data_IF_006065533892
#
_entry.id   IF_006065533892
#
_cell.length_a   1.000
_cell.length_b   1.000
_cell.length_c   1.000
_cell.angle_alpha   90.00
_cell.angle_beta   90.00
_cell.angle_gamma   90.00
#
_symmetry.space_group_name_H-M   'P 1'
#
loop_
_entity.id
_entity.type
_entity.pdbx_description
1 polymer ?
#
# COMPACT_ATOMS: atom_id res chain seq x y z
N UNK A 1 -9.71 3.67 20.76
CA UNK A 1 -9.67 5.18 20.94
C UNK A 1 -8.40 5.72 19.70
N UNK A 2 -8.05 7.00 19.68
CA UNK A 2 -6.68 7.46 19.07
C UNK A 2 -5.59 7.42 20.11
N UNK A 3 -4.64 7.01 19.95
CA UNK A 3 -3.40 7.28 20.89
C UNK A 3 -2.21 7.61 20.39
N UNK A 4 -1.75 8.35 20.75
CA UNK A 4 -0.29 9.15 20.41
C UNK A 4 0.59 9.56 21.76
N UNK A 5 1.70 9.51 21.55
CA UNK A 5 2.74 10.15 22.62
C UNK A 5 2.17 11.44 23.17
N UNK A 6 0.92 12.59 22.73
CA UNK A 6 0.65 13.75 23.64
C UNK A 6 -0.82 14.08 22.75
N UNK A 7 -1.52 14.68 23.40
CA UNK A 7 -2.69 15.30 23.02
C UNK A 7 -2.49 16.81 21.64
N UNK A 8 -1.76 17.10 21.72
CA UNK A 8 -1.08 17.85 20.88
C UNK A 8 -0.49 17.12 19.16
N UNK A 9 -0.13 16.27 19.55
CA UNK A 9 0.31 15.01 18.23
C UNK A 9 -1.04 14.49 18.13
N UNK A 10 -1.83 14.25 18.81
CA UNK A 10 -3.56 13.77 18.41
C UNK A 10 -4.09 14.62 17.50
N UNK A 11 -4.05 16.02 17.85
CA UNK A 11 -4.93 17.41 17.35
C UNK A 11 -5.44 17.72 16.03
N UNK A 12 -3.61 17.37 14.91
CA UNK A 12 -3.61 17.26 14.27
C UNK A 12 -4.66 16.17 13.17
N UNK A 13 -4.62 15.15 13.97
CA UNK A 13 -5.72 13.74 13.43
C UNK A 13 -7.00 14.08 13.35
N UNK A 14 -7.27 14.68 15.15
CA UNK A 14 -8.78 15.43 14.93
C UNK A 14 -9.29 16.10 13.83
N UNK A 15 -8.53 17.34 13.23
CA UNK A 15 -8.53 18.02 12.75
C UNK A 15 -9.19 17.92 11.20
N UNK A 16 -8.33 16.24 10.98
CA UNK A 16 -8.33 15.96 9.38
C UNK A 16 -9.45 15.23 9.51
N UNK A 17 -10.08 14.35 10.67
CA UNK A 17 -10.74 13.63 10.61
C UNK A 17 -11.90 14.75 10.48
N UNK A 18 -12.13 15.80 11.05
CA UNK A 18 -13.65 16.22 11.34
C UNK A 18 -13.65 17.53 10.06
N UNK A 19 -12.43 17.56 8.96
CA UNK A 19 -12.67 18.25 7.68
C UNK A 19 -13.48 17.39 6.80
N UNK A 20 -12.66 15.76 6.76
CA UNK A 20 -13.44 14.87 6.19
C UNK A 20 -14.73 14.20 6.59
N UNK A 21 -15.01 14.53 7.78
CA UNK A 21 -16.39 13.75 8.04
C UNK A 21 -17.14 15.08 7.66
N UNK A 22 -16.90 16.00 8.05
CA UNK A 22 -17.78 17.44 7.53
C UNK A 22 -18.03 17.16 5.51
N UNK A 23 -17.19 16.88 5.27
CA UNK A 23 -16.93 16.55 3.62
C UNK A 23 -17.70 15.61 2.93
N UNK A 24 -17.38 14.08 3.93
CA UNK A 24 -18.10 13.29 3.66
C UNK A 24 -19.71 13.11 3.97
N UNK A 25 -19.93 13.38 4.83
CA UNK A 25 -21.55 13.59 5.91
C UNK A 25 -21.66 14.72 5.52
N UNK A 26 -21.82 15.95 4.26
CA UNK A 26 -22.16 16.90 4.20
C UNK A 26 -23.46 16.84 4.20
N UNK A 27 -24.66 18.00 4.93
CA UNK A 27 -26.04 18.03 5.09
C UNK A 27 -26.82 16.95 6.11
N UNK A 28 -25.99 16.87 7.06
CA UNK A 28 -25.91 15.86 8.14
C UNK A 28 -24.89 16.03 9.07
N UNK A 29 -25.11 16.65 10.11
CA UNK A 29 -24.81 17.40 11.14
C UNK A 29 -24.78 16.40 12.45
N UNK A 30 -26.21 15.95 12.74
CA UNK A 30 -25.67 14.69 13.52
C UNK A 30 -24.80 13.30 13.54
N UNK A 31 -24.69 13.15 12.25
CA UNK A 31 -24.05 11.95 11.82
C UNK A 31 -22.55 12.56 12.25
N UNK A 32 -22.73 13.82 11.68
CA UNK A 32 -20.80 14.41 11.62
C UNK A 32 -20.92 14.53 13.11
N UNK A 33 -21.52 14.84 13.66
CA UNK A 33 -20.98 14.78 15.53
C UNK A 33 -21.18 13.41 16.11
N UNK A 34 -21.94 12.79 15.74
CA UNK A 34 -21.77 11.14 16.28
C UNK A 34 -20.67 10.63 15.72
N UNK A 35 -20.13 11.12 14.41
CA UNK A 35 -18.91 10.28 14.25
C UNK A 35 -17.65 10.90 15.00
N UNK A 36 -17.48 11.92 15.02
CA UNK A 36 -16.64 12.88 16.06
C UNK A 36 -16.66 11.90 17.39
N UNK A 37 -17.93 11.87 18.23
CA UNK A 37 -17.89 11.25 19.47
C UNK A 37 -17.14 9.76 19.59
N UNK A 38 -17.41 9.01 18.96
CA UNK A 38 -16.88 7.93 19.14
C UNK A 38 -15.32 7.72 19.15
N UNK A 39 -14.77 8.92 18.11
CA UNK A 39 -13.01 9.52 17.85
C UNK A 39 -12.39 10.08 19.15
N UNK A 40 -12.36 9.59 20.42
CA UNK A 40 -11.79 9.20 21.80
C UNK A 40 -10.39 9.77 21.32
N UNK A 41 -9.87 10.86 21.51
CA UNK A 41 -8.33 10.72 21.67
C UNK A 41 -8.03 10.45 23.04
N UNK A 42 -7.31 9.39 22.76
CA UNK A 42 -6.58 8.92 24.73
C UNK A 42 -4.98 8.61 24.54
N UNK A 43 -4.06 9.47 25.37
CA UNK A 43 -2.82 9.88 24.85
C UNK A 43 -2.39 8.46 25.83
N UNK A 44 -3.06 8.66 26.87
CA UNK A 44 -2.98 7.53 27.62
C UNK A 44 -2.89 5.81 27.47
N UNK A 45 -3.83 5.20 26.63
CA UNK A 45 -4.11 4.52 26.32
C UNK A 45 -5.18 3.77 26.93
N UNK A 46 -6.38 4.09 27.53
CA UNK A 46 -6.63 4.02 29.12
C UNK A 46 -7.58 2.57 28.02
N UNK A 47 -7.94 2.87 26.26
CA UNK A 47 -8.91 1.98 25.44
C UNK A 47 -8.35 0.62 25.15
N UNK A 48 -6.93 0.56 25.78
CA UNK A 48 -6.17 -1.07 25.28
C UNK A 48 -6.75 -1.75 26.57
N UNK A 49 -7.33 -1.46 27.38
CA UNK A 49 -8.11 -2.59 28.23
C UNK A 49 -8.77 -3.06 27.75
N UNK A 50 -9.76 -2.52 26.88
CA UNK A 50 -10.76 -3.10 26.68
C UNK A 50 -11.10 -3.20 25.00
N UNK A 51 -10.47 -2.83 24.00
CA UNK A 51 -10.31 -3.26 22.78
C UNK A 51 -10.39 -4.23 22.26
N UNK A 52 -11.35 -4.55 21.21
CA UNK A 52 -11.44 -6.03 20.62
C UNK A 52 -10.27 -6.13 19.63
N UNK A 53 -10.06 -4.84 19.08
CA UNK A 53 -8.90 -5.12 18.04
C UNK A 53 -7.77 -3.59 18.17
N UNK A 54 -6.37 -3.95 18.09
CA UNK A 54 -5.75 -2.28 18.26
C UNK A 54 -5.12 -2.83 16.89
N UNK A 55 -4.92 -1.57 16.28
CA UNK A 55 -3.94 -1.29 15.18
C UNK A 55 -2.76 -0.15 15.45
N UNK A 56 -1.77 -0.87 15.66
CA UNK A 56 -0.45 -0.02 15.20
C UNK A 56 0.03 0.58 14.00
N UNK A 57 -0.10 1.47 14.10
CA UNK A 57 0.58 2.72 12.90
C UNK A 57 1.32 4.27 12.89
N UNK A 58 2.54 3.12 14.04
CA UNK A 58 3.65 3.88 14.57
C UNK A 58 4.69 4.11 12.87
N UNK A 59 5.69 5.19 12.94
CA UNK A 59 6.95 5.09 12.11
C UNK A 59 7.52 3.70 12.23
N UNK A 60 7.98 3.80 10.43
CA UNK A 60 8.21 2.10 10.55
C UNK A 60 9.59 1.60 10.46
N UNK A 61 9.98 1.08 12.39
CA UNK A 61 11.24 0.85 12.65
C UNK A 61 10.88 0.11 13.97
N UNK A 62 11.45 -1.30 13.48
CA UNK A 62 11.34 -2.30 14.43
C UNK A 62 11.42 -2.92 15.63
N UNK A 63 12.32 -1.97 16.26
CA UNK A 63 12.68 -1.78 17.66
C UNK A 63 11.64 -0.91 18.50
N UNK A 64 10.98 0.12 17.84
CA UNK A 64 10.05 0.96 18.01
C UNK A 64 8.32 0.29 18.64
N UNK A 65 8.27 -1.20 16.98
CA UNK A 65 7.25 -1.34 17.09
C UNK A 65 6.65 -2.90 17.94
N UNK A 66 8.37 -3.07 18.14
CA UNK A 66 8.42 -4.55 19.11
C UNK A 66 8.05 -3.83 20.93
N UNK A 67 8.91 -3.07 21.13
CA UNK A 67 8.84 -2.21 22.31
C UNK A 67 6.95 -1.47 22.51
N UNK A 68 6.53 -0.97 21.72
CA UNK A 68 5.36 -0.63 21.59
C UNK A 68 4.39 -1.89 21.58
N UNK A 69 4.42 -3.47 20.95
CA UNK A 69 3.81 -4.49 21.05
C UNK A 69 3.99 -5.08 22.55
N UNK A 70 4.91 -4.99 23.22
CA UNK A 70 5.36 -5.97 24.40
C UNK A 70 4.49 -5.18 25.38
N UNK A 71 4.75 -3.46 25.32
CA UNK A 71 4.00 -2.57 26.26
C UNK A 71 2.16 -2.76 26.04
N UNK A 72 1.58 -2.96 25.07
CA UNK A 72 0.16 -3.59 24.34
C UNK A 72 -0.50 -4.37 24.51
N UNK A 73 0.28 -5.41 25.04
CA UNK A 73 0.10 -7.05 24.92
C UNK A 73 0.45 -7.20 27.03
N UNK A 74 0.59 -6.70 27.38
CA UNK A 74 0.31 -6.79 28.87
C UNK A 74 -0.92 -6.02 29.75
N UNK A 75 -1.24 -5.04 28.46
CA UNK A 75 -2.32 -3.80 28.78
C UNK A 75 -3.53 -5.00 28.28
N UNK A 76 -3.35 -5.32 27.27
CA UNK A 76 -4.64 -5.69 26.35
C UNK A 76 -5.55 -7.02 26.42
N UNK A 77 -7.24 -7.02 26.31
CA UNK A 77 -7.71 -8.49 26.52
C UNK A 77 -6.54 -9.15 26.23
N UNK A 78 -7.09 -10.72 26.78
CA UNK A 78 -6.29 -12.12 26.57
C UNK A 78 -6.57 -12.20 24.72
N UNK A 79 -8.00 -11.67 24.54
CA UNK A 79 -8.90 -12.26 23.45
C UNK A 79 -8.93 -10.87 22.25
N UNK A 80 -7.85 -9.72 22.88
CA UNK A 80 -8.18 -8.78 21.75
C UNK A 80 -7.05 -8.86 20.23
N UNK A 81 -7.21 -8.81 19.20
CA UNK A 81 -6.57 -8.77 17.83
C UNK A 81 -5.59 -7.85 18.04
N UNK A 82 -3.94 -7.83 17.98
CA UNK A 82 -2.69 -7.16 17.61
C UNK A 82 -2.77 -7.08 16.46
N UNK A 83 -2.84 -5.58 15.95
CA UNK A 83 -2.39 -5.97 14.44
C UNK A 83 -1.72 -4.84 14.52
N UNK A 84 -0.75 -5.02 12.91
CA UNK A 84 0.42 -3.90 12.71
C UNK A 84 -0.17 -3.30 11.42
N UNK A 85 -0.17 -2.02 11.08
CA UNK A 85 -0.27 -1.75 9.50
C UNK A 85 1.10 -1.28 8.92
N UNK A 86 2.08 -2.05 9.44
CA UNK A 86 3.70 -1.95 8.59
C UNK A 86 3.58 -2.52 7.49
N UNK A 87 3.92 -1.88 6.52
CA UNK A 87 4.18 -1.88 5.09
C UNK A 87 4.71 -2.77 4.97
N UNK A 88 6.46 -3.07 5.29
CA UNK A 88 7.46 -3.79 4.60
C UNK A 88 8.11 -4.82 6.10
N UNK A 89 7.83 -3.96 7.37
CA UNK A 89 8.60 -5.20 7.96
C UNK A 89 7.61 -6.75 8.52
N UNK A 90 8.75 -7.57 8.11
CA UNK A 90 7.91 -9.22 8.48
C UNK A 90 7.13 -9.08 9.82
N UNK A 91 6.20 -9.70 9.77
CA UNK A 91 5.65 -10.16 11.22
C UNK A 91 5.96 -10.75 11.58
N UNK A 92 6.98 -11.97 11.72
CA UNK A 92 7.99 -12.92 12.51
C UNK A 92 8.97 -11.93 13.25
N UNK A 93 9.25 -10.60 12.80
CA UNK A 93 10.50 -10.12 13.07
C UNK A 93 9.87 -9.08 14.59
N UNK A 94 8.62 -8.77 14.22
CA UNK A 94 7.72 -8.13 14.98
C UNK A 94 7.55 -8.85 15.81
N UNK A 95 6.96 -9.86 16.22
CA UNK A 95 6.20 -11.19 16.80
C UNK A 95 7.54 -11.68 18.17
N UNK A 96 8.50 -11.52 17.70
CA UNK A 96 9.52 -11.97 19.06
C UNK A 96 9.57 -10.95 20.05
N UNK A 97 8.87 -10.03 20.09
CA UNK A 97 8.80 -9.35 21.14
C UNK A 97 7.60 -9.78 22.40
N UNK A 98 6.45 -10.45 21.65
CA UNK A 98 5.41 -10.57 22.40
C UNK A 98 5.78 -11.81 22.76
N UNK A 99 4.96 -12.22 23.54
CA UNK A 99 4.91 -13.41 24.77
C UNK A 99 3.76 -14.39 24.35
N UNK A 100 2.61 -13.88 23.75
CA UNK A 100 1.94 -14.79 22.59
C UNK A 100 1.84 -14.43 21.32
N UNK A 101 2.96 -14.68 20.58
CA UNK A 101 2.76 -13.98 18.89
C UNK A 101 1.71 -14.53 18.01
N UNK A 102 1.03 -15.57 18.61
CA UNK A 102 -0.14 -15.92 18.01
C UNK A 102 -1.58 -15.08 17.44
N UNK A 103 -1.66 -13.81 18.73
CA UNK A 103 -2.40 -12.68 18.52
C UNK A 103 -2.07 -11.79 17.61
N UNK A 104 -0.92 -11.77 17.02
CA UNK A 104 -0.12 -10.91 16.12
C UNK A 104 -0.73 -11.33 14.52
N UNK A 105 -1.20 -10.35 13.95
CA UNK A 105 -2.08 -10.21 12.44
C UNK A 105 -1.22 -8.81 11.64
N UNK A 106 -1.47 -8.54 10.57
CA UNK A 106 -1.23 -7.54 9.96
C UNK A 106 -2.69 -6.92 9.15
N UNK A 107 -3.28 -5.86 9.62
CA UNK A 107 -4.27 -5.04 8.60
C UNK A 107 -3.47 -3.54 7.87
N UNK A 108 -2.96 -4.20 6.91
CA UNK A 108 -2.11 -2.64 5.96
C UNK A 108 -2.97 -2.29 5.09
N UNK A 109 -3.60 -1.23 5.33
CA UNK A 109 -3.92 -0.53 4.81
C UNK A 109 -3.30 0.82 3.65
N UNK A 110 -3.94 0.88 2.84
CA UNK A 110 -3.23 2.00 1.51
C UNK A 110 -3.85 3.29 2.10
N UNK A 111 -2.80 4.19 1.54
CA UNK A 111 -3.26 5.85 1.42
C UNK A 111 -3.78 6.27 0.60
N UNK A 112 -4.61 6.68 0.26
CA UNK A 112 -5.56 7.09 1.36
C UNK A 112 -6.44 6.01 1.82
N UNK A 113 -6.64 6.77 3.60
CA UNK A 113 -7.39 4.84 3.90
C UNK A 113 -8.65 5.26 3.66
N UNK A 114 -9.11 6.06 3.49
CA UNK A 114 -10.59 6.42 3.61
C UNK A 114 -11.05 6.26 2.02
N UNK A 115 -10.19 6.03 1.42
CA UNK A 115 -10.64 6.26 -0.55
C UNK A 115 -10.40 4.71 -1.17
N UNK A 116 -9.06 4.42 -0.55
CA UNK A 116 -8.89 3.07 -0.97
C UNK A 116 -9.26 1.75 -0.41
N UNK A 117 -10.33 0.74 -1.10
CA UNK A 117 -11.22 -0.22 -0.67
C UNK A 117 -10.18 -1.54 -0.14
N UNK A 118 -8.96 -2.13 -0.49
CA UNK A 118 -8.37 -2.89 0.06
C UNK A 118 -7.34 -2.89 0.99
N UNK A 119 -7.57 -3.72 1.91
CA UNK A 119 -6.54 -3.83 2.93
C UNK A 119 -6.03 -5.24 2.64
N UNK A 120 -4.77 -5.36 3.22
CA UNK A 120 -3.82 -6.73 2.93
C UNK A 120 -4.26 -7.55 4.59
N UNK A 121 -4.52 -8.38 5.01
CA UNK A 121 -5.09 -9.08 6.03
C UNK A 121 -3.80 -10.00 6.13
N UNK A 122 -2.24 -9.78 6.78
CA UNK A 122 -1.24 -10.52 6.80
C UNK A 122 -1.16 -11.85 7.71
N UNK A 123 -1.59 -13.13 7.29
CA UNK A 123 -0.51 -14.25 8.63
C UNK A 123 0.95 -14.06 8.49
N UNK A 124 0.71 -14.28 9.73
CA UNK A 124 2.46 -14.08 10.13
C UNK A 124 3.07 -16.25 10.26
N UNK A 125 3.53 -16.81 10.78
CA UNK A 125 3.90 -17.81 10.41
C UNK A 125 3.20 -18.44 12.07
N UNK A 126 3.59 -17.52 13.35
CA UNK A 126 2.84 -17.98 14.44
C UNK A 126 1.57 -17.47 14.80
N UNK A 127 0.91 -16.99 13.66
CA UNK A 127 -0.47 -16.16 13.97
C UNK A 127 -1.64 -17.48 13.91
N UNK A 128 -2.68 -16.97 15.03
CA UNK A 128 -3.47 -17.73 14.76
C UNK A 128 -4.69 -17.52 13.95
N UNK A 129 -4.60 -18.31 13.45
CA UNK A 129 -6.34 -18.65 12.27
C UNK A 129 -7.33 -17.86 12.33
N UNK A 130 -8.11 -18.03 13.99
CA UNK A 130 -8.53 -17.00 14.16
C UNK A 130 -8.55 -15.72 14.53
N UNK A 131 -7.64 -15.96 14.97
CA UNK A 131 -7.16 -14.03 15.15
C UNK A 131 -7.11 -13.66 13.80
N UNK A 132 -6.44 -13.82 12.58
CA UNK A 132 -6.62 -13.69 11.40
C UNK A 132 -8.00 -13.30 10.69
N UNK A 133 -8.89 -14.42 11.43
CA UNK A 133 -10.42 -14.02 10.99
C UNK A 133 -11.11 -12.85 11.14
N UNK A 134 -10.84 -12.74 12.88
CA UNK A 134 -11.19 -11.27 13.54
C UNK A 134 -10.95 -10.10 12.59
N UNK A 135 -9.57 -10.26 12.28
CA UNK A 135 -9.20 -9.01 11.91
C UNK A 135 -9.70 -9.00 10.52
N UNK A 136 -9.70 -9.95 9.32
CA UNK A 136 -10.66 -9.90 8.19
C UNK A 136 -12.22 -10.01 8.64
N UNK A 137 -13.01 -9.99 9.57
CA UNK A 137 -14.30 -9.75 10.26
C UNK A 137 -14.06 -7.98 10.27
N UNK A 138 -13.38 -7.24 10.78
CA UNK A 138 -13.29 -6.32 11.26
C UNK A 138 -12.68 -5.08 10.21
N UNK A 139 -12.08 -5.79 8.89
CA UNK A 139 -11.56 -4.77 7.56
C UNK A 139 -12.99 -4.76 6.92
N UNK A 140 -14.07 -6.07 6.58
CA UNK A 140 -15.42 -6.28 6.44
C UNK A 140 -16.64 -5.23 6.82
N UNK A 141 -16.02 -5.21 8.08
CA UNK A 141 -16.96 -4.14 9.06
C UNK A 141 -17.18 -2.61 9.08
N UNK A 142 -15.65 -2.38 8.68
CA UNK A 142 -15.36 -1.15 8.11
C UNK A 142 -15.60 -0.87 6.52
N UNK A 143 -16.26 -1.74 5.81
CA UNK A 143 -16.71 -1.46 4.71
C UNK A 143 -15.05 -1.32 3.76
N UNK A 144 -14.48 -2.42 4.28
CA UNK A 144 -13.07 -2.70 3.54
C UNK A 144 -13.42 -3.90 2.59
N UNK A 145 -12.35 -3.96 1.56
CA UNK A 145 -11.62 -5.62 1.41
C UNK A 145 -10.89 -6.17 1.97
N UNK A 146 -11.21 -6.69 2.65
CA UNK A 146 -9.95 -8.27 3.15
C UNK A 146 -9.30 -8.90 2.24
N UNK A 147 -8.14 -8.65 1.71
CA UNK A 147 -7.48 -9.65 0.99
C UNK A 147 -6.35 -10.24 1.78
N UNK A 148 -6.76 -11.93 1.86
CA UNK A 148 -5.95 -12.74 2.96
C UNK A 148 -4.49 -12.71 2.10
N UNK A 149 -3.45 -12.33 2.59
CA UNK A 149 -1.95 -12.50 2.59
C UNK A 149 -1.54 -13.59 3.75
N UNK A 150 -0.11 -13.76 2.98
CA UNK A 150 1.01 -14.41 4.15
C UNK A 150 2.37 -13.41 4.08
N UNK A 151 2.88 -13.45 5.56
CA UNK A 151 3.45 -12.58 5.44
C UNK A 151 5.08 -12.57 4.71
N UNK A 152 5.38 -11.71 4.05
CA UNK A 152 6.83 -12.14 3.02
C UNK A 152 6.85 -10.32 2.92
N UNK A 153 8.18 -9.94 2.57
CA UNK A 153 8.87 -8.38 2.04
C UNK A 153 7.93 -7.93 1.64
N UNK A 154 7.24 -6.91 1.96
CA UNK A 154 6.36 -5.91 0.62
C UNK A 154 4.96 -6.75 0.80
N UNK A 155 4.28 -7.72 1.09
CA UNK A 155 3.41 -8.53 0.92
C UNK A 155 2.93 -9.00 -0.51
N UNK A 156 2.03 -8.82 -0.98
CA UNK A 156 1.46 -9.12 -2.45
C UNK A 156 1.38 -7.87 -3.18
N UNK A 157 1.35 -6.63 -2.91
CA UNK A 157 0.77 -5.56 -3.42
C UNK A 157 2.15 -4.36 -3.58
N UNK A 158 3.65 -4.40 -2.52
CA UNK A 158 4.22 -3.56 -2.97
C UNK A 158 5.26 -4.67 -3.57
N UNK A 159 5.76 -5.88 -3.47
CA UNK A 159 6.40 -6.61 -3.73
C UNK A 159 6.14 -6.63 -5.19
N UNK A 160 4.92 -6.54 -5.67
CA UNK A 160 4.54 -6.14 -7.25
C UNK A 160 4.90 -4.61 -7.78
N UNK A 161 4.38 -3.46 -6.84
CA UNK A 161 4.82 -2.16 -7.53
C UNK A 161 6.36 -2.22 -7.31
N UNK A 162 7.03 -2.88 -6.37
CA UNK A 162 8.48 -2.54 -6.32
C UNK A 162 9.48 -2.06 -8.13
N UNK A 163 8.99 -3.65 -8.34
CA UNK A 163 9.95 -4.11 -9.45
C UNK A 163 8.70 -2.98 -11.14
N UNK A 164 7.87 -3.14 -10.85
CA UNK A 164 7.39 -2.00 -11.81
C UNK A 164 7.41 -0.83 -12.17
N UNK A 165 8.03 -0.03 -10.80
CA UNK A 165 8.03 0.95 -10.47
C UNK A 165 10.28 1.23 -10.64
N UNK A 166 11.14 0.34 -10.20
CA UNK A 166 12.02 -0.06 -11.00
C UNK A 166 12.70 0.12 -12.55
N UNK A 167 11.68 -0.35 -12.98
CA UNK A 167 11.39 -0.50 -14.48
C UNK A 167 11.30 0.57 -15.32
N UNK A 168 10.12 1.33 -14.87
CA UNK A 168 9.66 2.86 -14.81
C UNK A 168 11.07 3.65 -15.05
N UNK A 169 11.48 3.56 -13.49
CA UNK A 169 12.98 4.71 -13.48
C UNK A 169 13.69 4.38 -14.45
N UNK A 170 14.07 3.09 -14.71
CA UNK A 170 15.00 2.79 -15.62
C UNK A 170 15.01 3.45 -16.71
N UNK A 171 14.07 2.95 -17.59
CA UNK A 171 13.62 3.53 -18.53
C UNK A 171 13.94 5.25 -19.01
N UNK A 172 13.61 6.04 -17.98
CA UNK A 172 14.28 7.30 -17.65
C UNK A 172 15.25 7.74 -17.31
N UNK A 173 15.99 6.51 -16.84
CA UNK A 173 17.76 6.49 -16.73
C UNK A 173 18.53 6.23 -18.46
N UNK A 174 17.53 5.68 -19.09
CA UNK A 174 18.13 5.33 -20.07
C UNK A 174 17.56 6.45 -20.80
N UNK A 175 17.00 7.28 -20.59
CA UNK A 175 16.49 8.53 -21.85
C UNK A 175 15.41 9.07 -21.57
N UNK A 176 14.50 7.86 -21.66
CA UNK A 176 12.79 8.05 -21.90
C UNK A 176 12.53 9.36 -21.17
N UNK A 177 11.77 10.20 -21.95
CA UNK A 177 11.33 11.08 -21.16
C UNK A 177 10.03 10.94 -20.00
N UNK A 178 10.17 11.46 -18.21
CA UNK A 178 9.47 10.88 -17.98
C UNK A 178 8.30 10.75 -18.58
N UNK A 179 7.31 12.01 -18.72
CA UNK A 179 6.08 12.56 -19.67
C UNK A 179 5.56 11.08 -20.51
N UNK A 180 6.83 10.77 -21.31
CA UNK A 180 6.23 9.52 -22.43
C UNK A 180 5.96 8.33 -21.69
N UNK A 181 7.30 7.88 -20.49
CA UNK A 181 6.98 6.58 -19.97
C UNK A 181 5.55 7.08 -18.97
N UNK A 182 4.80 7.89 -18.56
CA UNK A 182 3.81 8.09 -17.45
C UNK A 182 2.61 8.08 -19.05
N UNK A 183 2.36 8.78 -19.91
CA UNK A 183 1.89 8.67 -21.26
C UNK A 183 1.47 6.82 -21.63
N UNK A 184 2.53 6.50 -21.95
CA UNK A 184 2.37 4.64 -22.12
C UNK A 184 1.98 3.74 -21.13
N UNK A 185 2.05 4.08 -19.88
CA UNK A 185 0.92 3.40 -18.94
C UNK A 185 -0.38 3.69 -18.95
N UNK A 186 -0.55 5.17 -18.34
CA UNK A 186 -1.99 5.45 -19.03
C UNK A 186 -2.74 5.11 -20.32
N UNK A 187 -2.16 4.95 -21.71
CA UNK A 187 -2.57 4.46 -22.66
C UNK A 187 -2.85 2.57 -22.26
N UNK A 188 -1.45 2.09 -21.78
CA UNK A 188 -1.87 0.58 -21.70
C UNK A 188 -3.22 1.06 -20.69
N UNK A 189 -3.51 1.53 -19.71
CA UNK A 189 -5.09 1.47 -18.63
C UNK A 189 -4.40 1.96 -17.40
N UNK A 190 -3.05 1.94 -17.16
CA UNK A 190 -2.86 2.56 -15.40
C UNK A 190 -3.76 3.82 -15.13
N UNK A 191 -4.03 3.89 -13.78
CA UNK A 191 -5.38 5.38 -13.82
C UNK A 191 -4.20 6.39 -13.67
N UNK A 192 -2.75 6.09 -13.58
CA UNK A 192 -1.71 6.89 -13.14
C UNK A 192 -0.92 6.72 -13.30
N UNK A 193 0.15 6.93 -14.30
CA UNK A 193 1.57 7.17 -14.84
C UNK A 193 2.32 6.61 -13.55
N UNK A 194 3.52 5.71 -13.82
CA UNK A 194 4.70 5.28 -12.58
C UNK A 194 5.33 6.23 -12.01
N UNK A 195 5.90 7.60 -12.93
CA UNK A 195 6.83 8.32 -12.60
C UNK A 195 5.85 9.42 -11.78
N UNK A 196 4.85 9.95 -12.09
CA UNK A 196 3.88 11.00 -11.16
C UNK A 196 3.27 9.49 -10.23
N UNK A 197 3.34 8.50 -9.61
CA UNK A 197 2.97 7.71 -8.46
C UNK A 197 3.97 7.93 -8.10
N UNK A 198 5.26 8.06 -8.24
CA UNK A 198 6.41 8.32 -7.27
C UNK A 198 6.53 9.52 -6.86
N UNK A 199 6.79 10.54 -7.32
CA UNK A 199 6.53 11.69 -7.05
C UNK A 199 5.21 11.87 -6.07
N UNK A 200 4.04 11.34 -5.95
CA UNK A 200 2.72 11.85 -5.22
C UNK A 200 3.14 10.94 -4.31
N UNK A 201 3.86 9.57 -3.83
CA UNK A 201 4.32 8.94 -2.89
C UNK A 201 5.19 9.70 -1.80
N UNK A 202 6.66 9.90 -2.81
CA UNK A 202 7.51 10.51 -2.24
C UNK A 202 8.64 9.88 -2.71
N UNK A 203 9.64 10.38 -2.77
CA UNK A 203 10.85 9.68 -3.86
C UNK A 203 12.10 8.78 -2.72
N UNK A 204 12.26 9.95 -1.54
CA UNK A 204 12.52 9.27 -0.64
C UNK A 204 12.33 8.07 0.41
N UNK A 205 10.21 7.93 0.54
CA UNK A 205 9.82 6.59 0.59
C UNK A 205 9.50 5.80 -0.07
N UNK A 206 10.02 6.06 -1.15
CA UNK A 206 10.47 4.90 -2.68
C UNK A 206 11.78 4.01 -2.68
N UNK A 207 12.65 5.17 -2.47
CA UNK A 207 14.29 4.59 -2.03
C UNK A 207 13.95 3.49 -0.71
N UNK A 208 13.88 4.12 0.38
CA UNK A 208 13.05 3.24 1.63
C UNK A 208 12.59 1.96 1.65
N UNK A 209 11.53 1.80 0.97
CA UNK A 209 10.71 0.99 0.56
C UNK A 209 11.21 -0.04 -0.77
N UNK A 210 12.12 0.72 -1.39
CA UNK A 210 13.06 -0.52 -2.28
C UNK A 210 14.04 -1.35 -1.48
N UNK A 211 14.52 -0.97 -0.71
CA UNK A 211 15.71 -1.00 -0.11
C UNK A 211 15.03 -2.48 1.07
N UNK A 212 14.34 -2.14 1.82
CA UNK A 212 13.22 -3.17 2.81
C UNK A 212 13.10 -4.33 1.64
N UNK A 213 12.44 -4.16 0.28
CA UNK A 213 11.55 -5.52 -0.48
C UNK A 213 13.35 -5.86 -0.31
N UNK A 214 14.57 -5.76 -0.83
CA UNK A 214 15.68 -6.28 -1.20
C UNK A 214 16.12 -6.94 -0.10
N UNK A 215 15.98 -6.68 0.52
CA UNK A 215 16.67 -6.67 2.14
C UNK A 215 18.12 -6.44 2.11
N UNK A 216 18.13 -4.87 2.17
CA UNK A 216 19.46 -4.32 2.22
C UNK A 216 20.47 -4.77 0.91
N UNK A 217 20.13 -5.88 0.08
CA UNK A 217 20.61 -5.95 -1.42
C UNK A 217 20.65 -4.51 -2.05
N UNK A 218 21.80 -3.91 -2.62
CA UNK A 218 21.72 -2.91 -3.63
C UNK A 218 20.99 -3.32 -4.91
N UNK A 219 20.04 -3.45 -4.76
CA UNK A 219 19.49 -3.49 -6.33
C UNK A 219 19.60 -1.89 -6.90
N UNK A 220 20.76 -1.61 -7.86
CA UNK A 220 20.84 -0.89 -7.53
C UNK A 220 20.03 0.54 -8.46
N UNK A 221 20.07 1.24 -7.22
CA UNK A 221 19.26 2.38 -7.66
C UNK A 221 19.07 2.92 -8.37
N UNK A 222 17.85 3.47 -9.44
CA UNK A 222 17.93 4.62 -10.80
C UNK A 222 19.02 5.86 -10.20
N UNK A 223 19.65 5.88 -11.28
CA UNK A 223 20.48 7.35 -11.03
C UNK A 223 19.71 8.23 -10.87
N UNK A 224 18.58 8.37 -11.66
CA UNK A 224 18.05 10.15 -11.43
C UNK A 224 16.87 9.87 -10.23
N UNK A 225 16.82 8.94 -9.41
CA UNK A 225 16.09 8.46 -8.23
C UNK A 225 17.30 9.13 -7.30
N UNK A 226 18.24 8.30 -7.26
CA UNK A 226 19.20 9.04 -6.07
C UNK A 226 19.83 10.40 -6.31
N UNK A 227 19.94 10.53 -7.31
CA UNK A 227 20.05 12.26 -7.58
C UNK A 227 19.29 13.46 -7.04
N UNK A 228 18.06 12.92 -7.07
CA UNK A 228 17.10 13.92 -6.94
C UNK A 228 16.42 13.71 -5.51
N UNK A 229 16.73 12.69 -4.85
CA UNK A 229 16.84 12.59 -3.28
C UNK A 229 18.03 13.16 -2.45
N UNK A 230 18.98 12.77 -3.01
CA UNK A 230 20.30 13.67 -2.52
C UNK A 230 19.88 15.37 -2.62
N UNK A 231 19.64 15.83 -4.12
CA UNK A 231 19.13 17.02 -4.35
C UNK A 231 17.89 17.64 -3.20
N UNK A 232 16.98 16.51 -2.31
CA UNK A 232 16.23 17.10 -1.33
C UNK A 232 15.02 17.52 -2.43
N UNK A 233 14.90 16.84 -3.73
CA UNK A 233 13.61 16.81 -4.82
C UNK A 233 12.68 15.54 -4.39
N UNK A 234 12.33 15.90 -3.50
CA UNK A 234 11.28 14.54 -2.86
C UNK A 234 9.65 14.56 -3.59
N UNK A 235 9.45 15.01 -4.97
CA UNK A 235 8.34 14.71 -5.47
C UNK A 235 7.03 16.27 -4.73
N UNK A 236 5.95 15.93 -5.06
CA UNK A 236 5.03 16.36 -4.31
C UNK A 236 4.91 17.71 -2.99
N UNK A 237 5.47 16.65 -2.00
CA UNK A 237 5.58 17.20 -0.94
C UNK A 237 7.14 18.27 -0.55
N UNK A 238 7.80 18.52 -1.26
CA UNK A 238 8.82 18.97 -1.71
C UNK A 238 8.20 20.36 -2.90
N UNK A 239 7.46 19.89 -3.94
CA UNK A 239 6.84 21.20 -4.72
C UNK A 239 7.14 20.49 -5.87
N UNK A 240 8.63 19.77 -5.99
CA UNK A 240 9.37 19.12 -7.07
C UNK A 240 10.19 17.83 -6.79
N UNK A 241 9.79 16.69 -7.75
CA UNK A 241 10.54 15.93 -7.62
C UNK A 241 11.28 15.79 -9.74
N UNK A 242 10.09 14.69 -9.99
CA UNK A 242 10.46 14.60 -11.31
C UNK A 242 9.60 15.54 -12.34
N UNK A 243 8.62 15.87 -11.52
CA UNK A 243 7.83 16.83 -12.07
C UNK A 243 8.16 17.81 -10.78
N UNK A 244 7.45 19.31 -11.76
CA UNK A 244 6.59 20.36 -10.42
C UNK A 244 5.53 19.88 -10.53
N UNK A 245 5.53 20.48 -9.15
CA UNK A 245 4.12 20.26 -8.47
C UNK A 245 3.45 21.81 -8.19
N UNK A 246 2.49 22.57 -8.54
CA UNK A 246 1.38 23.19 -8.29
C UNK A 246 0.12 23.10 -8.19
N UNK A 247 -0.75 23.62 -7.10
CA UNK A 247 -1.46 23.33 -6.45
C UNK A 247 -2.44 21.75 -5.98
N UNK A 248 -1.17 21.13 -5.83
CA UNK A 248 -1.44 19.58 -5.75
C UNK A 248 -1.15 18.52 -7.39
N UNK A 249 -1.16 19.65 -8.27
CA UNK A 249 -1.24 19.31 -9.90
C UNK A 249 0.42 19.12 -10.50
N UNK A 250 0.84 17.67 -10.65
CA UNK A 250 2.37 17.79 -11.75
C UNK A 250 1.90 18.65 -12.74
N UNK A 251 2.62 19.34 -12.67
CA UNK A 251 2.92 20.28 -14.38
C UNK A 251 3.73 19.32 -15.25
N UNK A 252 3.17 19.01 -15.96
CA UNK A 252 4.02 17.75 -17.32
C UNK A 252 4.13 18.88 -18.74
N UNK A 253 4.79 18.20 -19.67
CA UNK A 253 5.17 18.98 -20.72
C UNK A 253 4.12 17.63 -21.84
N UNK A 254 3.68 18.21 -22.54
CA UNK A 254 3.51 17.23 -23.94
C UNK A 254 4.39 15.78 -23.96
N UNK A 255 3.70 14.32 -23.75
CA UNK A 255 4.65 13.19 -24.55
C UNK A 255 5.07 13.46 -25.55
N UNK A 256 6.63 13.07 -25.55
CA UNK A 256 6.77 12.66 -26.80
C UNK A 256 6.31 11.42 -27.56
N UNK A 257 7.06 10.92 -28.82
CA UNK A 257 6.32 9.72 -29.30
C UNK A 257 6.65 8.19 -28.01
N UNK A 258 5.43 7.64 -27.96
CA UNK A 258 5.61 6.94 -27.25
C UNK A 258 6.03 5.01 -28.11
N UNK A 259 7.77 4.67 -27.30
CA UNK A 259 8.33 3.61 -28.37
C UNK A 259 7.44 2.66 -28.01
N UNK A 260 7.36 1.84 -29.35
CA UNK A 260 6.82 0.68 -29.10
C UNK A 260 7.37 -0.12 -28.68
N UNK A 261 6.42 -1.44 -27.85
CA UNK A 261 6.35 -1.91 -26.40
C UNK A 261 6.88 -1.50 -24.90
N UNK A 262 7.03 -0.21 -25.20
CA UNK A 262 7.29 0.53 -24.18
C UNK A 262 6.50 0.22 -22.75
N UNK A 263 5.57 0.27 -23.12
CA UNK A 263 4.41 -0.12 -21.64
C UNK A 263 4.42 -1.55 -21.27
N UNK A 264 4.82 -2.83 -22.47
CA UNK A 264 5.10 -4.00 -22.16
C UNK A 264 6.23 -4.48 -21.55
N UNK A 265 7.30 -3.58 -21.85
CA UNK A 265 8.20 -4.13 -21.07
C UNK A 265 8.37 -3.53 -19.41
N UNK A 266 7.83 -2.34 -19.43
CA UNK A 266 8.07 -1.59 -18.07
C UNK A 266 6.59 -2.40 -16.91
N UNK A 267 5.29 -2.98 -17.66
CA UNK A 267 4.64 -4.37 -17.20
C UNK A 267 5.29 -5.25 -16.50
N UNK A 268 6.18 -6.36 -17.28
CA UNK A 268 6.51 -7.37 -17.47
C UNK A 268 7.11 -7.54 -16.26
N UNK A 269 7.84 -7.04 -15.59
CA UNK A 269 7.90 -7.13 -13.96
C UNK A 269 7.11 -7.42 -12.87
N UNK A 270 6.27 -6.53 -13.28
CA UNK A 270 5.08 -6.51 -12.70
C UNK A 270 4.52 -8.25 -12.46
N UNK A 271 3.70 -8.48 -13.75
CA UNK A 271 3.10 -9.55 -13.59
C UNK A 271 4.42 -11.01 -13.38
N UNK A 272 5.20 -11.01 -13.45
CA UNK A 272 6.54 -11.67 -12.72
C UNK A 272 6.38 -11.72 -11.21
N UNK A 273 6.37 -10.72 -10.93
CA UNK A 273 5.96 -10.45 -9.23
C UNK A 273 5.05 -11.05 -9.03
N UNK A 274 3.66 -11.04 -9.53
CA UNK A 274 2.72 -11.14 -9.12
C UNK A 274 2.78 -12.95 -9.21
N UNK A 275 3.28 -13.26 -10.34
CA UNK A 275 3.38 -14.46 -10.57
C UNK A 275 4.34 -15.70 -9.38
N UNK A 276 4.87 -14.84 -9.30
CA UNK A 276 5.69 -15.26 -8.06
C UNK A 276 5.46 -15.34 -6.59
N UNK A 277 4.44 -14.10 -6.20
CA UNK A 277 3.79 -13.76 -4.79
C UNK A 277 2.55 -15.37 -5.13
N UNK A 278 2.12 -15.50 -5.92
CA UNK A 278 0.97 -17.12 -6.38
C UNK A 278 2.20 -18.35 -6.08
N UNK A 279 3.25 -18.44 -7.00
CA UNK A 279 3.96 -19.66 -6.29
C UNK A 279 4.56 -20.09 -4.97
N UNK A 280 5.27 -18.44 -4.54
CA UNK A 280 5.80 -18.69 -3.25
C UNK A 280 4.46 -18.80 -1.95
N UNK A 281 3.22 -18.56 -2.49
CA UNK A 281 1.98 -18.59 -1.55
C UNK A 281 1.84 -17.71 -0.44
N UNK A 282 2.18 -16.20 -0.96
CA UNK A 282 2.34 -14.95 -0.48
C UNK A 282 0.73 -14.80 -0.45
N UNK A 283 -0.23 -15.05 -2.03
CA UNK A 283 -1.55 -15.23 -1.60
C UNK A 283 -1.75 -16.53 -2.28
N UNK A 284 -3.18 -16.95 -2.00
CA UNK A 284 -3.75 -18.33 -2.08
C UNK A 284 -3.51 -18.47 -4.00
N UNK A 285 -4.19 -17.88 -4.68
CA UNK A 285 -4.55 -18.37 -5.90
C UNK A 285 -3.97 -17.20 -6.78
N UNK A 286 -4.85 -17.31 -8.17
CA UNK A 286 -4.25 -15.83 -9.11
C UNK A 286 -5.59 -15.14 -8.81
N UNK A 287 -6.79 -15.43 -8.68
CA UNK A 287 -7.62 -14.61 -8.51
C UNK A 287 -7.96 -13.64 -7.44
N UNK A 288 -7.11 -13.73 -6.51
CA UNK A 288 -7.12 -13.02 -5.25
C UNK A 288 -5.16 -12.17 -6.18
N UNK A 289 -4.48 -12.74 -6.43
CA UNK A 289 -3.29 -11.58 -7.12
C UNK A 289 -3.84 -10.87 -7.43
N UNK A 290 -5.32 -11.05 -8.47
CA UNK A 290 -5.67 -10.58 -9.71
C UNK A 290 -6.15 -9.24 -8.75
N UNK A 291 -7.31 -9.24 -8.05
CA UNK A 291 -7.84 -8.69 -7.33
C UNK A 291 -7.39 -7.66 -6.20
N UNK A 292 -6.29 -8.35 -6.12
CA UNK A 292 -5.55 -7.20 -5.12
C UNK A 292 -4.67 -6.47 -5.62
N UNK A 293 -4.02 -6.71 -6.67
CA UNK A 293 -2.88 -5.88 -7.54
C UNK A 293 -4.09 -5.04 -8.38
N UNK A 294 -4.88 -5.01 -8.96
CA UNK A 294 -6.70 -4.20 -9.44
C UNK A 294 -6.85 -3.37 -8.09
N UNK A 295 -7.18 -3.50 -6.97
CA UNK A 295 -7.83 -2.69 -5.73
C UNK A 295 -6.43 -1.57 -5.51
N UNK A 296 -5.26 -2.71 -5.10
CA UNK A 296 -4.51 -1.83 -4.32
C UNK A 296 -3.29 -1.00 -5.33
N UNK A 297 -3.69 -1.35 -6.36
CA UNK A 297 -2.35 -0.45 -7.73
C UNK A 297 -2.82 0.33 -8.45
N UNK A 298 -4.04 -0.21 -8.44
CA UNK A 298 -5.07 0.35 -9.59
C UNK A 298 -4.60 -0.35 -11.46
N UNK A 299 -4.24 -1.51 -11.61
CA UNK A 299 -3.67 -2.27 -12.36
C UNK A 299 -5.21 -2.31 -13.83
N UNK A 300 -4.83 -2.03 -14.58
CA UNK A 300 -5.88 -1.85 -15.91
C UNK A 300 -6.86 -2.80 -15.80
N UNK A 301 -8.26 -1.93 -14.98
CA UNK A 301 -9.11 -3.56 -14.81
C UNK A 301 -9.97 -4.15 -15.82
N UNK A 302 -9.83 -3.58 -17.10
CA UNK A 302 -10.30 -4.07 -18.36
C UNK A 302 -9.53 -5.49 -18.80
N UNK A 303 -8.42 -5.50 -18.07
CA UNK A 303 -7.49 -6.84 -18.83
C UNK A 303 -7.21 -7.75 -17.43
N UNK A 304 -8.04 -7.65 -16.56
CA UNK A 304 -8.37 -9.04 -15.74
C UNK A 304 -7.55 -9.06 -14.40
N UNK A 305 -6.38 -7.98 -14.28
CA UNK A 305 -5.57 -7.89 -13.40
C UNK A 305 -4.22 -9.10 -13.99
N UNK A 306 -3.30 -8.78 -13.26
CA UNK A 306 -1.25 -9.23 -13.71
C UNK A 306 -1.66 -10.85 -14.64
N UNK A 307 -1.79 -11.51 -13.43
CA UNK A 307 -2.29 -13.14 -14.40
C UNK A 307 -3.04 -13.41 -15.73
N UNK A 308 -4.54 -12.91 -15.13
CA UNK A 308 -5.16 -12.84 -16.68
C UNK A 308 -4.34 -12.47 -17.36
N UNK A 309 -3.84 -11.23 -17.65
CA UNK A 309 -3.31 -10.52 -18.65
C UNK A 309 -2.07 -11.13 -19.31
N UNK A 310 -1.62 -11.91 -18.29
CA UNK A 310 -0.33 -12.84 -18.61
C UNK A 310 -0.92 -13.98 -19.36
N UNK A 311 -1.96 -14.64 -19.12
CA UNK A 311 -2.36 -15.63 -20.15
C UNK A 311 -3.22 -15.06 -20.95
N UNK A 312 -3.92 -14.39 -21.23
CA UNK A 312 -4.72 -13.45 -22.22
C UNK A 312 -3.86 -12.72 -23.78
N UNK A 313 -2.52 -12.37 -23.10
CA UNK A 313 -1.83 -11.63 -24.18
C UNK A 313 -1.62 -12.24 -25.32
N UNK A 314 -1.60 -13.45 -25.23
CA UNK A 314 -1.50 -14.47 -26.79
C UNK A 314 -3.03 -14.10 -27.73
N UNK A 315 -3.94 -13.94 -26.95
CA UNK A 315 -5.23 -13.97 -27.54
C UNK A 315 -6.31 -12.31 -27.93
N UNK A 316 -5.27 -11.88 -27.33
CA UNK A 316 -5.64 -10.62 -28.33
C UNK A 316 -5.57 -9.85 -29.13
N UNK A 317 -5.26 -10.53 -30.18
CA UNK A 317 -5.16 -10.59 -31.62
C UNK A 317 -6.21 -11.57 -32.27
N UNK A 318 -6.88 -12.94 -31.02
CA UNK A 318 -7.71 -13.62 -31.97
C UNK A 318 -9.26 -12.88 -31.76
N UNK A 319 -10.18 -12.77 -33.11
CA UNK A 319 -11.59 -12.46 -32.64
C UNK A 319 -12.47 -13.54 -31.91
N UNK A 320 -13.50 -12.84 -31.46
CA UNK A 320 -13.99 -13.35 -30.28
C UNK A 320 -14.73 -14.53 -31.04
N UNK A 321 -14.67 -16.19 -30.85
CA UNK A 321 -15.31 -17.49 -31.29
C UNK A 321 -16.71 -17.24 -31.09
N UNK A 322 -17.53 -16.65 -31.96
CA UNK A 322 -18.95 -16.70 -31.29
C UNK A 322 -19.66 -18.37 -30.56
N UNK A 323 -18.75 -19.13 -30.65
CA UNK A 323 -19.95 -20.37 -30.08
C UNK A 323 -19.30 -20.49 -28.55
N UNK A 324 -19.57 -19.64 -27.34
CA UNK A 324 -19.48 -19.91 -26.35
C UNK A 324 -20.56 -19.33 -25.44
N UNK A 325 -21.80 -19.59 -25.39
CA UNK A 325 -23.32 -18.79 -24.79
C UNK A 325 -23.78 -20.65 -24.37
#
# INVERSE_FOLDING_TARGET
>A
TLQDQSVERIAPAIARAATLFARKLRGDAARQRFALDRLIPDPAGHGVARADVIVEDIFENLDAKRALFAALEARARPDAVLATNTSSLRLEDIATALADPSRLVGIHFFNPVAMLPLVEVVTGAQSDPAQVRRAAAFVRQIDKLPLPVNSAPGFLVNAVLGPYMLEALRCVDEGVAPETVDAALVEFGMPMGPVELVDTVGLDIAMAAGAALTGGEAATAPRVLSAKVDAGLLGRKSGQGFYVWRDGKAQKKAAEAIPDGLAARIIEPMLQAARRCVDAGVVADADLADAGVIFGTGFAPFRGGPLNHLATRGTDGAAPNPERT
#
